data_IF_681969522480
#
_entry.id   IF_681969522480
#
_cell.length_a   1.000
_cell.length_b   1.000
_cell.length_c   1.000
_cell.angle_alpha   90.00
_cell.angle_beta   90.00
_cell.angle_gamma   90.00
#
_symmetry.space_group_name_H-M   'P 1'
#
loop_
_entity.id
_entity.type
_entity.pdbx_description
1 polymer ?
#
# COMPACT_ATOMS: atom_id res chain seq x y z
N UNK A 1 -19.68 -39.23 21.29
CA UNK A 1 -20.08 -37.98 21.62
C UNK A 1 -19.73 -37.10 20.45
N UNK A 2 -20.69 -35.71 20.06
CA UNK A 2 -20.39 -35.04 19.07
C UNK A 2 -19.24 -34.49 18.71
N UNK A 3 -18.56 -34.29 17.87
CA UNK A 3 -17.46 -33.31 17.48
C UNK A 3 -17.58 -31.83 17.95
N UNK A 4 -16.46 -31.72 18.70
CA UNK A 4 -16.60 -30.27 19.21
C UNK A 4 -16.19 -29.19 17.67
N UNK A 5 -16.64 -28.30 17.15
CA UNK A 5 -16.48 -27.44 16.52
C UNK A 5 -15.64 -26.47 17.01
N UNK A 6 -14.48 -26.28 16.80
CA UNK A 6 -13.56 -25.05 17.25
C UNK A 6 -14.54 -23.53 16.75
N UNK A 7 -14.71 -22.78 18.05
CA UNK A 7 -15.47 -21.39 17.94
C UNK A 7 -15.03 -20.80 17.32
N UNK A 8 -15.75 -19.91 16.22
CA UNK A 8 -15.42 -18.81 15.33
C UNK A 8 -14.79 -17.76 16.08
N UNK A 9 -13.35 -17.09 15.79
CA UNK A 9 -12.03 -16.66 16.46
C UNK A 9 -12.96 -15.05 16.24
N UNK A 10 -13.07 -14.39 17.38
CA UNK A 10 -13.79 -13.07 17.04
C UNK A 10 -13.47 -12.54 15.45
N UNK A 11 -14.38 -11.75 14.55
CA UNK A 11 -13.87 -11.12 13.70
C UNK A 11 -12.95 -9.87 13.97
N UNK A 12 -11.74 -9.24 14.17
CA UNK A 12 -11.05 -8.22 14.54
C UNK A 12 -12.17 -7.28 13.52
N UNK A 13 -12.54 -6.31 14.52
CA UNK A 13 -13.15 -5.31 13.54
C UNK A 13 -12.45 -4.46 12.66
N UNK A 14 -13.18 -4.47 11.71
CA UNK A 14 -12.93 -3.80 10.10
C UNK A 14 -12.45 -1.92 10.78
N UNK A 15 -11.70 -1.64 11.11
CA UNK A 15 -10.99 -0.32 10.86
C UNK A 15 -11.85 0.26 10.50
N UNK A 16 -12.66 1.49 10.85
CA UNK A 16 -13.72 2.14 10.47
C UNK A 16 -12.64 2.99 9.47
N UNK A 17 -13.70 3.46 8.30
CA UNK A 17 -12.79 4.54 7.75
C UNK A 17 -12.30 5.94 8.63
N UNK A 18 -11.95 5.82 9.52
CA UNK A 18 -11.42 7.11 10.44
C UNK A 18 -11.30 8.52 9.43
N UNK A 19 -11.70 9.43 9.94
CA UNK A 19 -11.97 10.64 9.23
C UNK A 19 -10.84 11.21 9.69
N UNK A 20 -10.08 10.59 8.99
CA UNK A 20 -8.23 11.37 9.26
C UNK A 20 -7.80 12.21 8.40
N UNK A 21 -7.19 13.12 8.53
CA UNK A 21 -6.42 14.06 8.08
C UNK A 21 -5.33 13.99 7.58
N UNK A 22 -4.81 14.01 5.70
CA UNK A 22 -4.17 13.20 5.45
C UNK A 22 -3.50 14.45 4.70
N UNK A 23 -4.44 15.79 5.18
CA UNK A 23 -3.27 17.07 4.44
C UNK A 23 -4.63 18.55 4.71
N UNK A 24 -3.88 19.30 4.38
CA UNK A 24 -4.87 20.83 4.68
C UNK A 24 -4.57 21.24 2.87
N UNK A 25 -5.39 21.66 2.61
CA UNK A 25 -6.14 22.74 1.09
C UNK A 25 -5.78 23.92 1.32
N UNK A 26 -4.80 24.12 0.27
CA UNK A 26 -4.10 25.82 0.73
C UNK A 26 -5.46 26.65 -0.30
N UNK A 27 -5.06 28.18 0.39
CA UNK A 27 -5.59 29.16 -0.72
C UNK A 27 -5.81 28.97 -2.41
N UNK A 28 -4.11 28.64 -2.34
CA UNK A 28 -3.75 28.84 -4.14
C UNK A 28 -3.94 27.55 -5.07
N UNK A 29 -5.01 26.37 -4.04
CA UNK A 29 -5.59 25.33 -4.71
C UNK A 29 -4.42 24.17 -4.51
N UNK A 30 -3.14 24.26 -3.78
CA UNK A 30 -2.44 23.27 -3.56
C UNK A 30 -2.76 22.88 -2.32
N UNK A 31 -2.14 21.41 -2.49
CA UNK A 31 -2.38 20.09 -1.10
C UNK A 31 -1.19 20.31 0.01
N UNK A 32 -1.35 20.69 1.06
CA UNK A 32 0.14 20.71 1.94
C UNK A 32 -0.04 19.17 2.97
N UNK A 33 0.58 18.01 3.34
CA UNK A 33 0.85 17.18 4.19
C UNK A 33 0.68 17.98 5.50
N UNK A 34 -0.05 17.41 6.65
CA UNK A 34 0.05 17.54 7.76
C UNK A 34 0.98 17.52 8.95
N UNK A 35 1.72 15.80 8.21
CA UNK A 35 2.63 15.79 9.50
C UNK A 35 3.88 16.69 9.43
N UNK A 36 4.66 17.30 10.41
CA UNK A 36 5.85 18.02 10.96
C UNK A 36 7.13 17.68 9.65
N UNK A 37 7.49 16.05 10.06
CA UNK A 37 8.29 15.36 8.69
C UNK A 37 8.36 15.82 7.70
N UNK A 38 7.17 16.48 6.99
CA UNK A 38 6.51 16.41 5.40
C UNK A 38 6.68 18.76 5.23
N UNK A 39 6.72 18.89 6.19
CA UNK A 39 6.89 20.25 6.12
C UNK A 39 6.54 21.14 4.99
N UNK A 40 7.87 20.92 4.23
CA UNK A 40 7.74 21.53 2.99
C UNK A 40 7.25 20.83 1.41
N UNK A 41 6.71 19.71 1.94
CA UNK A 41 5.98 18.69 0.60
C UNK A 41 4.52 19.57 0.73
N UNK A 42 4.64 20.19 -0.93
CA UNK A 42 3.26 21.03 -1.65
C UNK A 42 3.16 19.91 -2.88
N UNK A 43 1.81 19.56 -3.13
CA UNK A 43 1.52 19.00 -4.17
C UNK A 43 0.38 19.29 -5.44
N UNK A 44 0.50 19.92 -6.22
CA UNK A 44 -0.37 20.35 -7.11
C UNK A 44 -2.19 19.44 -7.17
N UNK A 45 -2.15 17.71 -7.06
CA UNK A 45 -3.37 17.30 -6.99
C UNK A 45 -3.31 16.74 -5.60
N UNK A 46 -4.42 16.61 -5.30
CA UNK A 46 -5.13 15.66 -4.02
C UNK A 46 -4.61 14.42 -4.00
N UNK A 47 -4.35 13.78 -5.12
CA UNK A 47 -4.23 12.43 -5.56
C UNK A 47 -2.60 12.15 -5.58
N UNK A 48 -1.80 13.15 -5.53
CA UNK A 48 -0.38 12.83 -5.31
C UNK A 48 -0.25 13.23 -3.34
N UNK A 49 -0.94 14.02 -2.91
CA UNK A 49 -0.85 14.22 -1.40
C UNK A 49 -1.14 12.70 -1.10
N UNK A 50 -2.99 12.17 -1.22
CA UNK A 50 -3.37 10.91 -1.01
C UNK A 50 -1.98 9.88 -0.99
N UNK A 51 -1.46 9.45 -2.50
CA UNK A 51 -0.40 8.64 -2.53
C UNK A 51 0.96 9.35 -1.68
N UNK A 52 0.81 10.30 -1.41
CA UNK A 52 2.11 10.39 -0.89
C UNK A 52 1.92 9.99 1.49
N UNK A 53 0.73 9.96 1.32
CA UNK A 53 0.01 9.96 2.83
C UNK A 53 0.08 8.51 3.14
N UNK A 54 -0.05 7.77 1.82
CA UNK A 54 -0.41 5.90 2.02
C UNK A 54 0.88 5.58 2.00
N UNK A 55 1.88 6.33 1.41
CA UNK A 55 3.46 5.53 1.47
C UNK A 55 4.10 5.70 2.68
N UNK A 56 3.96 7.29 3.06
CA UNK A 56 4.70 7.77 4.27
C UNK A 56 4.31 7.43 5.95
N UNK A 57 2.54 7.41 5.99
CA UNK A 57 2.29 8.02 7.12
C UNK A 57 0.95 6.57 7.06
N UNK A 58 0.92 6.07 6.54
CA UNK A 58 -0.08 4.82 6.52
C UNK A 58 0.06 3.80 7.33
N UNK A 59 -0.49 3.74 8.93
CA UNK A 59 -0.24 2.76 9.92
C UNK A 59 -0.20 0.87 9.41
N UNK A 60 -1.29 0.51 8.57
CA UNK A 60 -0.83 -0.61 7.50
C UNK A 60 -0.49 -0.57 6.22
N UNK A 61 0.59 -0.78 6.08
CA UNK A 61 1.24 -0.76 4.39
C UNK A 61 0.74 -2.00 4.17
N UNK A 62 -0.28 -2.28 3.59
CA UNK A 62 0.03 -3.47 2.42
C UNK A 62 0.89 -3.67 1.25
N UNK A 63 1.99 -4.58 1.56
CA UNK A 63 2.74 -4.26 0.44
C UNK A 63 2.61 -4.94 -0.94
N UNK A 64 2.84 -4.71 -1.79
CA UNK A 64 2.37 -5.57 -3.38
C UNK A 64 3.71 -6.21 -3.49
N UNK A 65 3.61 -7.17 -3.42
CA UNK A 65 4.70 -7.83 -4.36
C UNK A 65 4.26 -8.82 -5.98
N UNK A 66 5.73 -9.30 -6.58
CA UNK A 66 5.24 -9.74 -7.88
C UNK A 66 4.89 -11.09 -7.48
N UNK A 67 3.94 -11.76 -8.51
CA UNK A 67 3.40 -13.10 -7.99
C UNK A 67 3.80 -14.39 -8.45
N UNK A 68 4.93 -13.80 -9.28
CA UNK A 68 5.83 -15.39 -9.91
C UNK A 68 6.70 -15.41 -9.17
N UNK A 69 6.82 -16.64 -9.09
CA UNK A 69 7.84 -17.42 -7.83
C UNK A 69 9.13 -17.07 -8.95
N UNK A 70 9.95 -16.99 -7.95
CA UNK A 70 11.70 -17.06 -8.63
C UNK A 70 11.71 -15.26 -9.16
N UNK A 71 10.54 -14.18 -9.58
CA UNK A 71 10.97 -13.16 -9.67
C UNK A 71 11.82 -12.17 -8.22
N UNK A 72 12.76 -11.59 -8.55
CA UNK A 72 13.32 -10.85 -8.00
C UNK A 72 12.88 -10.03 -7.51
N UNK A 73 11.36 -9.59 -8.00
CA UNK A 73 10.11 -8.23 -7.10
C UNK A 73 9.18 -9.28 -6.27
N UNK A 74 9.13 -10.54 -6.22
CA UNK A 74 8.66 -11.56 -5.41
C UNK A 74 8.43 -11.20 -3.73
N UNK A 75 7.73 -12.43 -2.90
CA UNK A 75 8.03 -11.73 -1.46
C UNK A 75 8.91 -13.10 -1.17
N UNK A 76 8.96 -13.97 -2.39
CA UNK A 76 10.43 -15.02 -1.91
C UNK A 76 11.19 -15.64 -3.00
N UNK A 77 12.07 -14.46 -3.20
CA UNK A 77 12.98 -15.20 -4.26
C UNK A 77 13.86 -15.72 -4.20
N UNK A 78 14.25 -16.91 -4.44
CA UNK A 78 15.11 -18.47 -4.15
C UNK A 78 16.33 -17.60 -3.10
N UNK A 79 16.79 -16.66 -3.15
CA UNK A 79 17.62 -15.95 -1.58
C UNK A 79 17.27 -14.54 -1.24
N UNK A 80 16.98 -14.67 0.01
CA UNK A 80 16.94 -13.70 0.70
C UNK A 80 16.07 -12.44 0.39
N UNK A 81 15.11 -11.67 1.52
CA UNK A 81 15.24 -10.39 1.81
C UNK A 81 15.57 -8.93 1.63
N UNK A 82 15.71 -8.80 0.53
CA UNK A 82 16.20 -7.89 0.23
C UNK A 82 15.35 -6.46 0.07
N UNK A 83 15.63 -5.03 0.47
CA UNK A 83 15.28 -3.80 0.42
C UNK A 83 14.88 -3.69 -1.14
N UNK A 84 13.81 -2.96 -1.32
CA UNK A 84 12.99 -2.76 -2.91
C UNK A 84 12.63 -3.75 -3.32
N UNK A 85 12.14 -4.87 -3.23
CA UNK A 85 11.74 -6.06 -3.84
C UNK A 85 9.93 -5.91 -3.96
N UNK A 86 9.58 -4.79 -3.19
CA UNK A 86 7.91 -4.76 -2.92
C UNK A 86 7.79 -3.47 -3.78
N UNK A 87 6.79 -3.40 -4.69
CA UNK A 87 5.99 -2.26 -5.24
C UNK A 87 5.26 -1.33 -4.17
N UNK A 88 6.05 -1.18 -2.82
CA UNK A 88 5.44 -0.49 -1.98
C UNK A 88 3.30 -0.82 -1.91
N UNK A 89 3.05 0.05 -1.72
CA UNK A 89 1.29 0.26 -1.62
C UNK A 89 0.57 0.76 -2.88
N UNK A 90 1.32 0.40 -3.85
CA UNK A 90 0.94 0.89 -5.61
C UNK A 90 1.09 -0.24 -6.40
N UNK A 91 -0.13 -1.07 -6.38
CA UNK A 91 -1.22 -2.24 -7.12
C UNK A 91 -0.71 -2.04 -8.29
N UNK A 92 -0.97 -0.84 -9.28
CA UNK A 92 -0.55 -0.23 -10.15
C UNK A 92 0.46 -1.38 -10.81
N UNK A 93 1.70 -0.62 -9.85
CA UNK A 93 2.80 -0.64 -10.43
C UNK A 93 3.26 -2.16 -10.66
N UNK A 94 2.87 -2.46 -9.12
CA UNK A 94 2.99 -4.43 -9.60
C UNK A 94 2.06 -5.13 -10.62
N UNK A 95 0.96 -4.58 -11.48
CA UNK A 95 0.05 -5.11 -12.72
C UNK A 95 0.74 -4.89 -13.73
N UNK A 96 1.54 -3.29 -13.70
CA UNK A 96 2.37 -3.34 -14.88
C UNK A 96 3.08 -3.86 -14.76
N UNK A 97 4.18 -4.38 -14.23
CA UNK A 97 5.24 -4.86 -13.94
C UNK A 97 4.88 -6.90 -14.50
N UNK A 98 4.05 -6.78 -14.15
CA UNK A 98 2.95 -8.72 -14.30
C UNK A 98 2.98 -8.70 -16.17
N UNK A 99 2.33 -7.52 -16.31
CA UNK A 99 1.89 -7.07 -17.80
C UNK A 99 3.25 -7.28 -19.03
N UNK A 100 4.65 -6.57 -18.33
CA UNK A 100 5.27 -5.82 -19.01
C UNK A 100 6.98 -7.00 -19.05
N UNK A 101 6.65 -7.62 -18.27
CA UNK A 101 7.79 -8.94 -17.48
C UNK A 101 7.27 -10.09 -17.42
N UNK A 102 6.75 -10.21 -17.58
CA UNK A 102 5.85 -11.62 -17.47
C UNK A 102 5.18 -12.12 -18.47
N UNK A 103 4.48 -10.51 -19.37
CA UNK A 103 3.58 -11.07 -20.13
C UNK A 103 2.36 -11.77 -19.85
N UNK A 104 2.24 -11.58 -17.95
CA UNK A 104 0.67 -11.83 -17.53
C UNK A 104 -0.73 -10.90 -17.96
N UNK A 105 -2.05 -11.61 -18.67
CA UNK A 105 -3.17 -10.42 -18.49
C UNK A 105 -3.41 -10.44 -17.33
N UNK A 106 -3.32 -9.33 -16.12
CA UNK A 106 -3.93 -8.90 -14.96
C UNK A 106 -5.26 -8.49 -15.11
N UNK A 107 -6.28 -9.31 -14.75
CA UNK A 107 -8.01 -8.93 -15.16
C UNK A 107 -8.04 -8.87 -13.92
#
# INVERSE_FOLDING_TARGET
PPPRHPKPKPATPRPTPSHEHIGLVLANKKFKCLRPTCKDTIFGRLADLRRHHDQQHARHRVQYFCSVAGCSRSAKPSGGAGKGRSFGTRKDKRDEHERNVHKMRVG
#
